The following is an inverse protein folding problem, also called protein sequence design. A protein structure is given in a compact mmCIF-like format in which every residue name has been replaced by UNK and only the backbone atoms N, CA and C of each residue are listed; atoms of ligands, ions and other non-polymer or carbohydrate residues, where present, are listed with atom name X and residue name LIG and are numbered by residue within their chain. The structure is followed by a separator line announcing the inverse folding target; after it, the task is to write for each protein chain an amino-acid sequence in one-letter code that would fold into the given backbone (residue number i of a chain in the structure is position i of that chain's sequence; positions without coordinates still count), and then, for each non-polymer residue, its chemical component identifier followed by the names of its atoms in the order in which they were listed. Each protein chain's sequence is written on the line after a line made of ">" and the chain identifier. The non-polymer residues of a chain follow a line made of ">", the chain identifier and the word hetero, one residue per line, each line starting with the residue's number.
data_IF_140011683346
#
_entry.id   IF_140011683346
#
_cell.length_a   1.000
_cell.length_b   1.000
_cell.length_c   1.000
_cell.angle_alpha   90.00
_cell.angle_beta   90.00
_cell.angle_gamma   90.00
#
_symmetry.space_group_name_H-M   'P 1'
#
loop_
_entity.id
_entity.type
_entity.pdbx_description
1 polymer ?
#
# COMPACT_ATOMS: atom_id res chain seq x y z
N UNK A 1 13.93 -35.47 -20.82
CA UNK A 1 13.70 -34.50 -20.47
C UNK A 1 13.18 -34.37 -19.34
N UNK A 2 11.90 -34.95 -18.85
CA UNK A 2 10.92 -34.81 -17.61
C UNK A 2 12.18 -35.53 -16.64
N UNK A 3 12.98 -36.58 -16.52
CA UNK A 3 13.62 -37.50 -15.70
C UNK A 3 14.47 -36.45 -14.98
N UNK A 4 15.02 -35.01 -15.17
CA UNK A 4 16.58 -34.17 -14.75
C UNK A 4 15.53 -33.44 -13.96
N UNK A 5 14.44 -32.47 -14.54
CA UNK A 5 13.69 -32.06 -13.94
C UNK A 5 13.11 -32.17 -12.23
N UNK A 6 12.54 -33.48 -12.93
CA UNK A 6 12.35 -34.40 -11.36
C UNK A 6 13.35 -34.42 -10.48
N UNK A 7 14.61 -34.88 -10.92
CA UNK A 7 15.93 -35.04 -10.06
C UNK A 7 16.34 -33.73 -9.32
N UNK A 8 16.26 -32.71 -10.05
CA UNK A 8 16.70 -31.30 -10.10
C UNK A 8 15.60 -30.66 -8.50
N UNK A 9 14.54 -30.83 -9.47
CA UNK A 9 12.88 -30.33 -7.96
C UNK A 9 13.39 -31.21 -6.41
N UNK A 10 13.40 -32.31 -6.99
CA UNK A 10 13.99 -33.13 -5.17
C UNK A 10 15.16 -33.48 -4.95
N UNK A 11 16.31 -32.22 -5.59
CA UNK A 11 17.52 -31.99 -4.72
C UNK A 11 17.24 -30.81 -4.33
N UNK A 12 16.39 -29.69 -5.01
CA UNK A 12 16.33 -28.64 -4.60
C UNK A 12 15.55 -28.51 -3.06
N UNK A 13 14.42 -29.55 -3.32
CA UNK A 13 13.55 -29.49 -1.79
C UNK A 13 14.49 -30.50 -0.98
N UNK A 14 15.01 -31.60 -1.10
CA UNK A 14 15.78 -32.05 -0.31
C UNK A 14 17.34 -31.40 0.30
N UNK A 15 17.80 -29.98 0.08
CA UNK A 15 18.67 -29.20 -0.24
C UNK A 15 20.14 -30.19 -0.10
N UNK A 16 20.02 -30.59 -1.22
CA UNK A 16 22.01 -31.63 -1.67
C UNK A 16 22.75 -31.20 -1.40
N UNK A 17 23.55 -31.69 -0.98
CA UNK A 17 25.26 -31.43 -1.22
C UNK A 17 25.71 -30.52 -2.16
N UNK A 18 25.17 -31.01 -3.47
CA UNK A 18 25.95 -30.80 -5.04
C UNK A 18 25.17 -29.55 -5.12
N UNK A 19 24.31 -28.91 -4.93
CA UNK A 19 23.77 -27.83 -5.37
C UNK A 19 24.19 -26.61 -4.20
N UNK A 20 24.62 -27.52 -2.79
CA UNK A 20 25.24 -26.05 -2.35
C UNK A 20 26.53 -25.77 -2.46
N UNK A 21 27.25 -26.31 -3.79
CA UNK A 21 28.31 -25.57 -4.27
C UNK A 21 28.59 -25.04 -5.55
N UNK A 22 29.20 -23.91 -5.68
CA UNK A 22 29.12 -22.63 -6.68
C UNK A 22 29.04 -23.51 -8.19
N UNK A 23 29.91 -24.76 -8.76
CA UNK A 23 30.14 -25.61 -9.48
C UNK A 23 28.70 -25.71 -9.77
N UNK A 24 27.73 -27.19 -8.82
CA UNK A 24 27.14 -27.59 -9.11
C UNK A 24 25.79 -26.80 -9.45
N UNK A 25 25.98 -25.39 -8.79
CA UNK A 25 25.13 -24.22 -9.10
C UNK A 25 24.92 -23.76 -10.72
N UNK A 26 26.47 -23.44 -10.65
CA UNK A 26 26.16 -22.70 -12.26
C UNK A 26 26.28 -24.29 -13.30
N UNK A 27 26.33 -25.73 -13.23
CA UNK A 27 25.97 -26.61 -13.90
C UNK A 27 24.39 -26.57 -13.93
N UNK A 28 23.51 -26.62 -12.97
CA UNK A 28 22.17 -26.34 -12.50
C UNK A 28 21.77 -25.04 -13.56
N UNK A 29 22.22 -24.08 -13.27
CA UNK A 29 21.77 -22.91 -14.12
C UNK A 29 21.75 -23.24 -15.60
N UNK A 30 23.10 -23.31 -16.29
CA UNK A 30 23.49 -24.10 -18.05
C UNK A 30 22.42 -24.75 -18.47
N UNK A 31 22.18 -25.94 -17.40
CA UNK A 31 21.10 -26.65 -18.05
C UNK A 31 19.40 -26.46 -17.87
N UNK A 32 19.40 -25.39 -16.62
CA UNK A 32 17.75 -24.22 -16.51
C UNK A 32 17.98 -23.95 -17.81
N UNK A 33 18.79 -23.01 -18.29
CA UNK A 33 18.56 -21.99 -19.58
C UNK A 33 18.61 -22.76 -20.54
N UNK A 34 19.16 -23.74 -21.08
CA UNK A 34 19.53 -24.55 -21.88
C UNK A 34 17.50 -25.39 -22.28
N UNK A 35 16.90 -25.79 -21.32
CA UNK A 35 15.55 -25.72 -20.88
C UNK A 35 14.77 -24.89 -21.51
N UNK A 36 14.66 -23.71 -20.78
CA UNK A 36 14.05 -22.32 -21.19
C UNK A 36 13.98 -21.99 -22.56
N UNK A 37 15.18 -22.09 -23.41
CA UNK A 37 15.64 -21.65 -24.43
C UNK A 37 15.02 -22.77 -25.76
N UNK A 38 14.69 -23.58 -25.26
CA UNK A 38 13.80 -24.80 -26.27
C UNK A 38 11.85 -24.24 -26.03
N UNK A 39 11.42 -24.20 -25.30
CA UNK A 39 9.71 -23.99 -24.88
C UNK A 39 9.37 -23.12 -26.00
N UNK A 40 9.16 -23.67 -27.14
CA UNK A 40 8.43 -22.71 -28.31
C UNK A 40 6.93 -23.06 -27.96
N UNK A 41 6.16 -24.57 -28.20
CA UNK A 41 5.47 -24.76 -28.01
C UNK A 41 4.44 -25.29 -27.21
N UNK A 42 3.38 -25.45 -26.26
CA UNK A 42 2.61 -26.16 -25.29
C UNK A 42 2.30 -26.90 -25.76
N UNK A 43 2.54 -28.15 -24.63
CA UNK A 43 1.81 -29.37 -24.53
C UNK A 43 1.38 -29.66 -23.39
N UNK A 44 0.34 -30.75 -23.32
CA UNK A 44 -0.25 -30.87 -21.75
C UNK A 44 1.05 -31.73 -20.68
N UNK A 45 1.68 -32.45 -21.07
CA UNK A 45 3.27 -32.75 -20.68
C UNK A 45 4.15 -31.70 -20.19
N UNK A 46 4.49 -30.94 -21.53
CA UNK A 46 5.49 -29.76 -21.04
C UNK A 46 5.28 -28.79 -19.84
N UNK A 47 3.50 -28.64 -20.10
CA UNK A 47 3.20 -27.25 -19.15
C UNK A 47 3.81 -27.85 -17.63
N UNK A 48 3.03 -29.25 -17.46
CA UNK A 48 3.19 -30.06 -16.35
C UNK A 48 5.14 -29.55 -15.20
N UNK A 49 5.72 -30.39 -16.15
CA UNK A 49 7.12 -30.23 -16.32
C UNK A 49 7.49 -29.01 -15.85
N UNK A 50 7.47 -27.58 -16.80
CA UNK A 50 7.92 -26.75 -16.85
C UNK A 50 7.60 -25.95 -15.45
N UNK A 51 6.19 -26.20 -15.20
CA UNK A 51 5.98 -25.18 -14.21
C UNK A 51 6.20 -26.42 -12.98
N UNK A 52 6.80 -27.38 -12.79
CA UNK A 52 7.45 -27.94 -11.71
C UNK A 52 8.92 -27.81 -11.95
N UNK A 53 9.23 -27.40 -12.84
CA UNK A 53 11.13 -26.45 -13.18
C UNK A 53 11.44 -25.47 -12.79
N UNK A 54 10.22 -24.20 -12.76
CA UNK A 54 9.78 -23.09 -12.62
C UNK A 54 9.54 -23.33 -11.26
N UNK A 55 8.71 -24.11 -10.23
CA UNK A 55 8.54 -23.71 -8.91
C UNK A 55 9.84 -24.14 -8.15
N UNK A 56 10.71 -25.45 -8.60
CA UNK A 56 12.12 -25.56 -7.76
C UNK A 56 13.29 -24.40 -8.90
N UNK A 57 13.49 -23.92 -9.56
CA UNK A 57 13.90 -22.75 -10.10
C UNK A 57 13.49 -21.72 -8.65
N UNK A 58 12.24 -21.26 -8.68
CA UNK A 58 12.15 -20.26 -7.48
C UNK A 58 12.55 -20.73 -6.33
N UNK A 59 12.47 -21.83 -5.82
CA UNK A 59 13.23 -22.20 -4.48
C UNK A 59 15.18 -21.98 -4.55
N UNK A 60 15.72 -22.57 -5.68
CA UNK A 60 16.81 -22.60 -5.64
C UNK A 60 17.29 -20.94 -6.26
N UNK A 61 16.56 -20.14 -6.73
CA UNK A 61 17.13 -18.42 -7.16
C UNK A 61 17.35 -18.09 -5.28
N UNK A 62 16.59 -18.56 -4.37
CA UNK A 62 16.59 -17.85 -2.66
C UNK A 62 18.34 -17.78 -2.50
N UNK A 63 19.22 -18.39 -2.92
CA UNK A 63 20.58 -17.96 -2.88
C UNK A 63 21.14 -18.56 -3.80
N UNK A 64 22.05 -16.65 -3.75
CA UNK A 64 22.46 -16.14 -4.98
C UNK A 64 23.82 -16.55 -5.24
N UNK A 65 24.37 -17.68 -4.99
CA UNK A 65 25.56 -18.14 -5.11
C UNK A 65 25.63 -18.39 -6.28
N UNK A 66 26.37 -18.40 -7.34
CA UNK A 66 26.78 -19.06 -8.79
C UNK A 66 25.26 -19.30 -9.73
N UNK A 67 24.74 -18.18 -9.23
CA UNK A 67 23.16 -18.04 -10.31
C UNK A 67 23.41 -16.81 -11.03
N UNK A 68 24.77 -16.24 -11.77
CA UNK A 68 24.29 -14.66 -11.91
C UNK A 68 23.66 -14.96 -13.16
N UNK A 69 23.96 -15.66 -14.18
CA UNK A 69 23.04 -16.03 -15.53
C UNK A 69 21.57 -16.16 -15.62
N UNK A 70 21.19 -16.81 -14.70
CA UNK A 70 19.79 -17.04 -14.24
C UNK A 70 19.05 -15.92 -13.60
N UNK A 71 19.89 -15.20 -13.08
CA UNK A 71 19.76 -13.48 -13.00
C UNK A 71 19.86 -12.27 -13.87
N UNK A 72 20.22 -13.18 -15.15
CA UNK A 72 20.11 -11.91 -16.04
C UNK A 72 19.31 -11.16 -17.19
N UNK A 73 19.11 -10.32 -17.73
CA UNK A 73 17.93 -10.01 -18.46
C UNK A 73 17.65 -10.69 -19.55
N UNK A 74 18.40 -11.68 -19.93
CA UNK A 74 17.81 -12.97 -21.04
C UNK A 74 17.34 -13.98 -20.31
N UNK A 75 17.58 -14.54 -18.96
CA UNK A 75 16.61 -14.61 -18.33
C UNK A 75 15.57 -14.48 -18.16
N UNK A 76 15.56 -13.64 -17.51
CA UNK A 76 14.35 -12.61 -17.28
C UNK A 76 13.17 -11.95 -18.17
N UNK A 77 13.67 -12.33 -19.32
CA UNK A 77 12.90 -12.65 -20.53
C UNK A 77 12.46 -13.93 -21.01
N UNK A 78 13.11 -14.63 -20.68
CA UNK A 78 12.62 -16.22 -20.74
C UNK A 78 11.12 -16.14 -19.54
N UNK A 79 11.35 -15.65 -18.36
CA UNK A 79 10.16 -15.87 -17.75
C UNK A 79 9.12 -15.09 -18.17
N UNK A 80 9.10 -14.21 -18.39
CA UNK A 80 8.46 -13.43 -18.92
C UNK A 80 7.40 -13.59 -20.12
N UNK A 81 8.02 -14.16 -21.04
CA UNK A 81 7.74 -14.95 -22.36
C UNK A 81 6.53 -15.80 -21.90
N UNK A 82 7.07 -17.05 -20.84
CA UNK A 82 6.20 -17.93 -20.72
C UNK A 82 5.15 -17.02 -20.03
N UNK A 83 5.58 -16.51 -19.29
CA UNK A 83 4.02 -15.36 -18.37
C UNK A 83 3.03 -14.76 -19.43
N UNK A 84 3.73 -14.32 -20.72
CA UNK A 84 2.85 -13.42 -21.64
C UNK A 84 1.98 -14.82 -22.33
N UNK A 85 2.39 -15.83 -22.84
CA UNK A 85 1.88 -17.11 -23.54
C UNK A 85 0.88 -17.90 -22.99
N UNK A 86 -0.07 -17.21 -23.53
CA UNK A 86 -1.49 -17.72 -22.72
C UNK A 86 -2.05 -19.52 -23.45
N UNK A 87 -0.69 -19.80 -24.15
CA UNK A 87 -1.55 -21.09 -24.42
C UNK A 87 -1.33 -22.13 -23.39
N UNK A 88 -0.18 -21.42 -21.93
CA UNK A 88 -0.04 -21.80 -21.25
C UNK A 88 -0.81 -22.17 -19.86
N UNK A 89 -0.79 -23.13 -19.60
CA UNK A 89 -1.54 -22.79 -18.04
C UNK A 89 -1.47 -21.57 -16.67
N UNK A 90 -2.60 -21.12 -16.25
CA UNK A 90 -2.27 -20.33 -15.32
C UNK A 90 -1.11 -20.36 -14.61
N UNK A 91 -1.02 -21.88 -13.87
CA UNK A 91 0.04 -22.08 -12.81
C UNK A 91 1.45 -22.14 -13.34
N UNK A 92 1.64 -22.18 -14.26
CA UNK A 92 2.85 -22.12 -14.91
C UNK A 92 3.08 -20.25 -15.17
N UNK A 93 2.07 -19.54 -15.61
CA UNK A 93 2.63 -18.49 -16.08
C UNK A 93 2.53 -17.31 -14.46
N UNK A 94 2.15 -18.12 -13.35
CA UNK A 94 2.29 -17.91 -12.14
C UNK A 94 3.51 -17.96 -11.73
N UNK A 95 4.22 -19.37 -11.97
CA UNK A 95 5.10 -19.85 -11.47
C UNK A 95 6.57 -18.93 -12.49
N UNK A 96 6.00 -18.46 -13.24
CA UNK A 96 7.34 -17.66 -14.16
C UNK A 96 7.28 -16.36 -13.39
N UNK A 97 6.48 -15.66 -13.35
CA UNK A 97 6.01 -14.47 -12.34
C UNK A 97 6.85 -14.69 -10.99
N UNK A 98 6.82 -15.72 -10.50
CA UNK A 98 7.64 -16.06 -9.49
C UNK A 98 8.54 -15.99 -9.34
N UNK A 99 9.33 -15.90 -10.54
CA UNK A 99 10.53 -16.19 -11.04
C UNK A 99 10.90 -15.03 -11.02
N UNK A 100 10.08 -14.01 -11.61
CA UNK A 100 11.10 -12.73 -11.94
C UNK A 100 10.96 -11.86 -11.23
N UNK A 101 10.36 -12.19 -10.11
CA UNK A 101 10.13 -11.40 -8.65
C UNK A 101 11.67 -11.79 -7.97
N UNK A 102 11.65 -13.15 -7.64
CA UNK A 102 13.34 -13.16 -7.53
C UNK A 102 14.15 -12.43 -8.03
N UNK A 103 14.01 -12.65 -9.28
CA UNK A 103 15.09 -11.78 -10.41
C UNK A 103 15.19 -10.42 -10.12
N UNK A 104 14.25 -9.18 -9.58
CA UNK A 104 14.17 -8.32 -9.32
C UNK A 104 14.93 -8.10 -7.77
N UNK A 105 14.15 -9.00 -6.89
CA UNK A 105 14.46 -8.55 -5.51
C UNK A 105 15.45 -8.43 -5.30
N UNK A 106 16.03 -7.26 -4.10
CA UNK A 106 17.33 -6.92 -3.49
C UNK A 106 18.20 -7.10 -4.48
N UNK A 107 17.84 -5.88 -5.83
CA UNK A 107 19.18 -5.82 -7.11
C UNK A 107 18.46 -4.75 -7.68
N UNK A 108 18.71 -3.65 -6.85
CA UNK A 108 18.20 -2.25 -7.20
C UNK A 108 18.95 -1.87 -8.75
N UNK A 109 20.65 -2.02 -8.54
CA UNK A 109 21.30 -1.12 -10.22
C UNK A 109 20.50 -2.25 -11.16
N UNK A 110 20.66 -3.40 -11.39
CA UNK A 110 19.84 -4.47 -11.98
C UNK A 110 18.51 -3.73 -12.83
N UNK A 111 17.70 -3.70 -11.99
CA UNK A 111 16.37 -2.97 -11.95
C UNK A 111 16.40 -1.69 -12.59
N UNK A 112 17.25 -0.74 -12.48
CA UNK A 112 17.55 1.05 -12.46
C UNK A 112 17.72 0.63 -14.48
N UNK A 113 18.51 -0.13 -15.00
CA UNK A 113 19.27 -0.16 -16.19
C UNK A 113 18.20 -1.04 -17.36
N UNK A 114 17.60 -2.30 -16.32
CA UNK A 114 16.97 -2.98 -17.62
C UNK A 114 15.22 -3.21 -17.31
N UNK A 115 14.50 -2.73 -16.58
CA UNK A 115 13.54 -2.99 -16.70
C UNK A 115 12.79 -2.21 -17.42
N UNK A 116 13.17 -1.10 -17.48
CA UNK A 116 12.54 0.27 -18.42
C UNK A 116 13.06 0.43 -19.73
N UNK A 117 14.61 0.24 -19.72
CA UNK A 117 15.04 0.33 -21.26
C UNK A 117 14.86 -0.71 -21.95
N UNK A 118 14.67 -1.60 -21.27
CA UNK A 118 14.39 -3.35 -22.10
C UNK A 118 13.30 -3.18 -22.08
N UNK A 119 11.84 -2.39 -22.15
CA UNK A 119 10.42 -3.01 -22.06
C UNK A 119 9.63 -3.82 -21.50
N UNK A 120 10.58 -4.29 -20.55
CA UNK A 120 9.94 -4.96 -19.31
C UNK A 120 8.59 -4.40 -19.12
N UNK A 121 8.46 -3.41 -18.62
CA UNK A 121 7.24 -2.71 -17.65
C UNK A 121 5.93 -2.47 -19.08
N UNK A 122 6.22 -2.34 -20.17
CA UNK A 122 5.02 -2.21 -20.77
C UNK A 122 4.47 -3.54 -20.95
N UNK A 123 5.45 -4.57 -21.33
CA UNK A 123 5.02 -6.14 -21.31
C UNK A 123 4.22 -6.77 -20.35
N UNK A 124 5.16 -6.34 -18.94
CA UNK A 124 4.30 -6.80 -17.82
C UNK A 124 3.00 -5.78 -18.23
N UNK A 125 2.69 -4.73 -17.87
CA UNK A 125 1.36 -4.06 -17.91
C UNK A 125 0.45 -4.38 -19.17
N UNK A 126 0.61 -5.19 -20.25
CA UNK A 126 0.09 -5.99 -21.28
C UNK A 126 -0.72 -7.34 -20.35
N UNK A 127 0.10 -7.81 -19.67
CA UNK A 127 -0.50 -9.01 -19.05
C UNK A 127 -1.24 -8.77 -17.80
N UNK A 128 -1.10 -7.89 -17.32
CA UNK A 128 -2.08 -7.01 -16.27
C UNK A 128 -3.46 -6.49 -16.81
N UNK A 129 -3.83 -6.26 -18.66
CA UNK A 129 -4.72 -5.52 -19.19
C UNK A 129 -5.64 -7.05 -20.04
N UNK A 130 -4.84 -8.08 -19.54
CA UNK A 130 -5.35 -9.55 -20.01
C UNK A 130 -6.93 -10.11 -19.88
N UNK A 131 -7.21 -9.94 -18.79
CA UNK A 131 -8.18 -10.01 -17.67
C UNK A 131 -8.26 -11.70 -17.27
N UNK A 132 -7.20 -12.35 -16.69
CA UNK A 132 -6.99 -13.42 -16.13
C UNK A 132 -7.28 -13.70 -15.01
N UNK A 133 -6.96 -14.71 -14.16
CA UNK A 133 -6.71 -14.68 -12.14
C UNK A 133 -6.05 -13.85 -11.56
N UNK A 134 -6.95 -13.26 -10.87
CA UNK A 134 -6.82 -12.16 -9.67
C UNK A 134 -5.12 -12.91 -8.96
N UNK A 135 -4.82 -13.96 -9.11
CA UNK A 135 -3.29 -14.09 -8.51
C UNK A 135 -2.37 -13.86 -9.95
N UNK A 136 -2.37 -13.56 -11.04
CA UNK A 136 -1.83 -13.48 -12.17
C UNK A 136 -1.54 -11.79 -12.08
N UNK A 137 -2.97 -10.90 -11.80
CA UNK A 137 -2.76 -9.78 -11.84
C UNK A 137 -1.63 -9.01 -10.33
N UNK A 138 -1.94 -9.99 -9.30
CA UNK A 138 -0.81 -9.89 -8.22
C UNK A 138 0.06 -9.79 -8.80
N UNK A 139 0.62 -10.89 -9.10
CA UNK A 139 2.22 -11.13 -9.23
C UNK A 139 2.74 -10.58 -10.47
N UNK A 140 1.63 -9.81 -11.35
CA UNK A 140 2.08 -8.86 -12.05
C UNK A 140 2.66 -7.39 -11.17
N UNK A 141 1.79 -6.82 -10.35
CA UNK A 141 1.85 -5.90 -9.59
C UNK A 141 2.71 -5.64 -8.45
N UNK A 142 3.24 -7.61 -8.10
CA UNK A 142 3.98 -7.68 -7.20
C UNK A 142 5.61 -7.35 -8.03
N UNK A 143 5.56 -7.88 -9.23
CA UNK A 143 7.17 -7.53 -9.81
C UNK A 143 7.51 -6.10 -9.74
N UNK A 144 6.41 -5.33 -10.21
CA UNK A 144 6.73 -3.75 -9.99
C UNK A 144 6.91 -2.84 -8.76
N UNK A 145 6.36 -3.57 -7.77
CA UNK A 145 6.44 -3.31 -6.62
C UNK A 145 7.59 -3.38 -6.08
N UNK A 146 8.15 -4.98 -5.94
CA UNK A 146 9.70 -5.23 -5.40
C UNK A 146 10.33 -4.64 -5.98
N UNK A 147 10.18 -3.90 -7.53
CA UNK A 147 11.46 -3.16 -8.22
C UNK A 147 11.44 -1.54 -7.84
N UNK A 148 9.88 -1.35 -7.03
CA UNK A 148 10.81 -0.29 -6.46
C UNK A 148 11.44 0.29 -5.13
N UNK A 149 12.41 -1.35 -4.57
CA UNK A 149 13.59 -1.14 -3.86
C UNK A 149 14.70 -0.27 -4.49
N UNK A 150 14.80 -0.53 -6.28
CA UNK A 150 15.36 0.62 -6.76
C UNK A 150 15.24 2.18 -6.37
N UNK A 151 15.36 3.66 -6.13
CA UNK A 151 15.06 4.61 -5.92
C UNK A 151 14.74 5.17 -7.57
N UNK A 152 16.02 4.64 -8.44
CA UNK A 152 15.72 5.73 -9.53
C UNK A 152 14.84 4.80 -10.71
N UNK A 153 14.40 3.36 -10.26
CA UNK A 153 13.22 2.72 -10.76
C UNK A 153 11.79 3.83 -10.77
N UNK A 154 11.84 3.72 -9.45
CA UNK A 154 10.40 4.90 -9.11
C UNK A 154 10.49 6.17 -9.67
N UNK A 155 11.46 6.82 -9.71
CA UNK A 155 11.44 7.87 -10.98
C UNK A 155 11.46 7.85 -12.19
N UNK A 156 11.81 7.29 -12.29
CA UNK A 156 11.58 6.74 -14.25
C UNK A 156 10.25 6.32 -14.28
N UNK A 157 9.65 5.63 -13.38
CA UNK A 157 8.71 4.67 -13.18
C UNK A 157 6.93 6.29 -13.47
N UNK A 158 7.56 7.23 -12.56
CA UNK A 158 6.31 8.36 -12.87
C UNK A 158 6.54 9.21 -14.19
N UNK A 159 8.04 9.26 -14.57
CA UNK A 159 8.39 10.23 -15.10
C UNK A 159 7.89 9.53 -17.10
N UNK A 160 8.37 8.20 -16.85
CA UNK A 160 8.56 7.63 -18.50
C UNK A 160 7.51 6.66 -18.86
N UNK A 161 6.85 6.29 -17.50
CA UNK A 161 5.37 5.30 -17.50
C UNK A 161 4.61 5.58 -17.28
N UNK A 162 3.35 6.29 -17.96
CA UNK A 162 2.57 7.10 -17.91
C UNK A 162 1.03 6.01 -17.58
N UNK A 163 1.39 4.64 -18.41
CA UNK A 163 0.33 3.62 -18.42
C UNK A 163 0.38 3.24 -16.97
N UNK A 164 1.36 3.14 -15.95
CA UNK A 164 1.67 2.73 -14.87
C UNK A 164 0.14 3.41 -14.02
N UNK A 165 0.36 4.48 -14.07
CA UNK A 165 -0.46 5.21 -13.44
C UNK A 165 -1.86 5.30 -13.50
N UNK A 166 -2.54 5.20 -15.26
CA UNK A 166 -3.40 4.88 -15.25
C UNK A 166 -4.29 3.67 -15.02
N UNK A 167 -3.28 2.28 -14.93
CA UNK A 167 -3.66 0.76 -15.10
C UNK A 167 -4.06 0.79 -13.46
N UNK A 168 -3.29 1.43 -12.35
CA UNK A 168 -3.06 0.64 -11.70
C UNK A 168 -4.73 1.28 -10.33
N UNK A 169 -5.10 2.38 -11.01
CA UNK A 169 -6.86 2.55 -10.11
C UNK A 169 -7.91 1.77 -10.88
N UNK A 170 -7.32 1.05 -12.64
CA UNK A 170 -8.28 0.49 -12.96
C UNK A 170 -8.42 -1.03 -12.36
N UNK A 171 -6.88 -1.36 -11.84
CA UNK A 171 -6.76 -2.51 -11.57
C UNK A 171 -7.57 -3.05 -9.85
N UNK A 172 -6.93 -1.34 -9.22
CA UNK A 172 -7.74 -1.55 -7.72
C UNK A 172 -9.09 -1.29 -7.84
N UNK A 173 -10.11 -0.97 -8.85
CA UNK A 173 -11.00 -0.96 -8.93
C UNK A 173 -12.08 -2.18 -9.19
N UNK A 174 -11.24 -2.97 -10.13
CA UNK A 174 -11.26 -4.06 -10.75
C UNK A 174 -11.08 -5.06 -9.42
N UNK A 175 -10.19 -5.37 -8.64
CA UNK A 175 -10.03 -5.74 -7.44
C UNK A 175 -10.65 -5.60 -6.10
N UNK A 176 -11.21 -4.48 -6.11
CA UNK A 176 -12.37 -4.00 -5.02
C UNK A 176 -13.84 -4.11 -4.73
N UNK A 177 -14.15 -4.11 -6.21
CA UNK A 177 -15.21 -3.99 -6.83
C UNK A 177 -16.09 -5.62 -7.48
N UNK A 178 -15.01 -6.16 -7.66
CA UNK A 178 -15.52 -7.77 -8.60
C UNK A 178 -15.86 -8.63 -7.93
N UNK A 179 -16.43 -9.55 -7.81
CA UNK A 179 -16.76 -10.97 -6.88
C UNK A 179 -17.33 -10.75 -5.31
N UNK A 180 -16.81 -11.67 -4.56
CA UNK A 180 -17.57 -11.69 -3.57
C UNK A 180 -16.35 -11.11 -2.33
N UNK A 181 -17.27 -9.77 -1.86
CA UNK A 181 -17.04 -9.01 -1.30
C UNK A 181 -16.33 -9.36 -0.02
N UNK A 182 -16.48 -10.38 0.81
CA UNK A 182 -15.81 -11.04 1.73
C UNK A 182 -14.39 -11.37 1.59
N UNK A 183 -13.66 -11.86 0.04
CA UNK A 183 -12.53 -12.08 -0.14
C UNK A 183 -11.92 -10.59 -0.18
N UNK A 184 -12.20 -9.45 0.43
CA UNK A 184 -11.25 -8.31 0.32
C UNK A 184 -10.34 -8.60 1.49
N UNK A 185 -11.02 -9.68 2.46
CA UNK A 185 -10.41 -9.56 3.63
C UNK A 185 -9.70 -10.41 3.65
N UNK A 186 -9.78 -11.98 2.98
CA UNK A 186 -9.04 -13.04 2.57
C UNK A 186 -8.61 -13.22 1.30
N UNK A 187 -7.59 -14.04 1.23
CA UNK A 187 -6.76 -14.90 0.03
C UNK A 187 -6.20 -13.52 -0.64
N UNK A 188 -6.26 -13.88 -2.18
CA UNK A 188 -5.05 -13.77 -3.11
C UNK A 188 -5.90 -12.36 -3.22
N UNK A 189 -6.93 -11.86 -2.93
CA UNK A 189 -7.60 -10.60 -3.24
C UNK A 189 -7.32 -9.34 -2.59
N UNK A 190 -7.38 -10.03 -1.15
CA UNK A 190 -7.07 -9.07 0.09
C UNK A 190 -5.60 -8.59 -0.60
N UNK A 191 -4.53 -9.72 -1.09
CA UNK A 191 -2.95 -9.21 -0.84
C UNK A 191 -2.71 -8.32 -2.61
N UNK A 192 -3.57 -8.99 -3.51
CA UNK A 192 -3.71 -7.82 -4.72
C UNK A 192 -4.12 -6.46 -3.88
N UNK A 193 -5.23 -6.03 -3.20
CA UNK A 193 -5.18 -5.14 -3.06
C UNK A 193 -4.11 -4.15 -1.98
N UNK A 194 -3.63 -5.25 -1.31
CA UNK A 194 -2.90 -4.48 -0.24
C UNK A 194 -1.47 -4.15 -1.19
N UNK A 195 -0.57 -4.94 -1.43
CA UNK A 195 0.23 -4.94 -2.43
C UNK A 195 0.36 -3.41 -3.74
N UNK A 196 -1.47 -3.41 -4.30
CA UNK A 196 -1.59 -2.32 -5.17
C UNK A 196 -1.41 -1.08 -4.18
N UNK A 197 -2.10 -0.72 -3.52
CA UNK A 197 -2.35 0.76 -2.21
C UNK A 197 -0.59 0.42 -1.81
N UNK A 198 0.00 -0.48 -1.05
CA UNK A 198 1.51 -0.20 -1.06
C UNK A 198 2.56 0.25 -2.17
N UNK A 199 2.06 -0.12 -3.56
CA UNK A 199 2.49 0.16 -4.83
C UNK A 199 2.21 1.98 -5.04
N UNK A 200 1.04 2.43 -4.68
CA UNK A 200 0.20 3.86 -4.97
C UNK A 200 0.97 4.87 -3.42
N UNK A 201 1.31 4.25 -2.42
CA UNK A 201 2.14 4.82 -1.55
C UNK A 201 3.52 4.94 -2.01
N UNK A 202 4.30 4.26 -2.65
CA UNK A 202 5.14 4.28 -3.18
C UNK A 202 5.25 5.70 -4.16
N UNK A 203 4.23 5.52 -5.41
CA UNK A 203 3.99 6.95 -6.18
C UNK A 203 3.35 8.11 -5.82
N UNK A 204 2.79 8.08 -4.83
CA UNK A 204 2.37 9.37 -4.11
C UNK A 204 3.63 10.02 -3.79
N UNK A 205 3.88 8.92 -2.65
CA UNK A 205 5.48 9.81 -2.16
C UNK A 205 6.10 10.37 -3.14
N UNK A 206 6.73 9.54 -4.31
CA UNK A 206 7.57 10.10 -5.39
C UNK A 206 7.10 11.33 -6.09
N UNK A 207 5.70 10.91 -6.78
CA UNK A 207 5.21 12.32 -7.41
C UNK A 207 4.93 13.41 -7.13
N UNK A 208 4.27 13.80 -5.63
CA UNK A 208 4.48 14.40 -4.93
C UNK A 208 3.44 15.45 -4.97
N UNK A 209 2.02 14.74 -5.31
CA UNK A 209 1.10 15.17 -5.94
C UNK A 209 0.40 17.10 -5.61
N UNK A 210 0.89 18.28 -5.78
CA UNK A 210 0.26 19.40 -5.59
C UNK A 210 -0.35 20.09 -6.47
N UNK A 211 -1.17 21.24 -5.73
CA UNK A 211 -2.42 22.23 -6.95
C UNK A 211 -1.26 23.00 -7.88
N UNK A 212 0.07 22.88 -7.85
CA UNK A 212 0.85 23.31 -9.05
C UNK A 212 0.74 22.27 -10.50
N UNK A 213 1.11 21.02 -9.97
CA UNK A 213 1.00 19.63 -10.34
C UNK A 213 -0.27 19.41 -11.05
N UNK A 214 -1.16 19.65 -10.77
CA UNK A 214 -2.93 19.45 -10.80
C UNK A 214 -2.61 20.52 -12.44
N UNK A 215 -2.79 21.63 -12.34
CA UNK A 215 -2.46 22.82 -13.53
C UNK A 215 -1.76 22.21 -14.70
N UNK A 216 -0.28 21.86 -14.57
CA UNK A 216 0.60 21.47 -15.52
C UNK A 216 -0.47 19.86 -16.01
N UNK A 217 -0.86 19.08 -15.31
CA UNK A 217 -0.99 17.91 -15.74
C UNK A 217 -2.23 17.56 -15.42
N UNK A 218 -3.36 17.97 -15.81
CA UNK A 218 -4.88 17.78 -15.37
C UNK A 218 -5.24 16.52 -15.79
N UNK A 219 -4.52 15.96 -17.01
CA UNK A 219 -5.24 14.15 -17.20
C UNK A 219 -4.67 12.83 -16.07
N UNK A 220 -3.35 13.42 -15.45
CA UNK A 220 -3.06 12.60 -14.61
C UNK A 220 -4.29 13.29 -12.95
N UNK A 221 -4.51 13.84 -12.82
CA UNK A 221 -5.23 14.59 -11.79
C UNK A 221 -6.78 14.01 -12.22
N UNK A 222 -7.26 14.08 -12.97
CA UNK A 222 -8.54 13.28 -13.19
C UNK A 222 -8.48 11.42 -13.03
N UNK A 223 -7.32 11.20 -13.02
CA UNK A 223 -6.84 9.86 -12.71
C UNK A 223 -6.62 9.48 -11.44
N UNK A 224 -6.12 10.64 -10.43
CA UNK A 224 -5.95 10.65 -8.89
C UNK A 224 -6.51 11.17 -8.43
N UNK A 225 -8.07 11.90 -8.83
CA UNK A 225 -9.10 11.99 -8.20
C UNK A 225 -9.87 10.88 -8.34
N UNK A 226 -9.87 9.64 -9.44
CA UNK A 226 -10.49 8.89 -9.35
C UNK A 226 -9.86 7.39 -8.39
N UNK A 227 -8.29 7.53 -8.33
CA UNK A 227 -7.65 7.01 -7.03
C UNK A 227 -8.59 7.54 -5.30
N UNK A 228 -8.49 8.13 -5.35
CA UNK A 228 -9.02 9.53 -4.09
C UNK A 228 -10.07 8.74 -3.88
N UNK A 229 -11.07 8.70 -4.74
CA UNK A 229 -12.39 8.25 -4.63
C UNK A 229 -12.50 6.70 -4.24
N UNK A 230 -11.62 6.05 -4.99
CA UNK A 230 -11.96 4.49 -4.86
C UNK A 230 -11.28 4.26 -3.08
N UNK A 231 -10.13 5.12 -2.63
CA UNK A 231 -9.67 4.37 -1.49
C UNK A 231 -10.04 5.25 -0.19
N UNK A 232 -11.13 6.54 -0.93
CA UNK A 232 -12.11 6.69 0.65
C UNK A 232 -13.47 5.15 0.59
N UNK A 233 -13.96 4.56 -0.56
CA UNK A 233 -15.02 3.59 -1.05
C UNK A 233 -13.73 2.59 -0.19
N UNK A 234 -12.75 2.35 -0.29
CA UNK A 234 -12.18 1.18 0.71
C UNK A 234 -11.92 1.55 2.36
N UNK A 235 -11.85 2.54 2.33
CA UNK A 235 -11.28 3.08 4.47
C UNK A 235 -13.14 2.87 4.56
N UNK A 236 -13.89 3.16 3.93
CA UNK A 236 -15.55 2.94 4.11
C UNK A 236 -15.80 1.70 4.55
N UNK A 237 -14.89 0.63 3.61
CA UNK A 237 -15.59 -0.76 3.36
C UNK A 237 -15.82 -1.20 4.72
N UNK A 238 -17.48 -1.60 4.31
CA UNK A 238 -17.83 -2.57 6.12
C UNK A 238 -18.92 -3.66 5.23
N UNK A 239 -18.41 -4.76 6.22
CA UNK A 239 -18.96 -6.12 5.85
C UNK A 239 -20.10 -6.70 7.04
N UNK A 240 -21.42 -7.52 6.49
CA UNK A 240 -21.84 -7.84 7.64
C UNK A 240 -21.18 -8.91 8.50
N UNK A 241 -20.63 -9.92 7.69
CA UNK A 241 -19.94 -11.13 8.05
C UNK A 241 -18.48 -10.78 8.62
N UNK A 242 -17.75 -9.81 8.48
CA UNK A 242 -16.43 -9.48 8.91
C UNK A 242 -16.54 -8.06 9.94
N UNK A 243 -15.69 -8.85 11.02
CA UNK A 243 -15.77 -8.03 12.40
C UNK A 243 -14.89 -6.26 11.47
N UNK A 244 -15.41 -5.22 12.22
CA UNK A 244 -14.72 -3.64 11.44
C UNK A 244 -13.59 -3.66 12.27
N UNK A 245 -13.13 -4.63 13.05
CA UNK A 245 -11.49 -5.21 13.41
C UNK A 245 -10.73 -6.02 13.07
N UNK A 246 -11.17 -6.87 11.21
CA UNK A 246 -11.03 -7.75 11.29
C UNK A 246 -9.37 -7.35 10.42
N UNK A 247 -8.13 -7.99 11.18
CA UNK A 247 -6.25 -7.57 10.72
C UNK A 247 -6.08 -7.13 9.63
N UNK A 248 -6.77 -7.95 8.47
CA UNK A 248 -6.66 -7.93 7.06
C UNK A 248 -7.46 -6.75 6.84
N UNK A 249 -8.56 -6.23 7.30
CA UNK A 249 -8.91 -5.26 6.17
C UNK A 249 -8.69 -4.00 7.39
N UNK A 250 -8.19 -4.06 8.57
CA UNK A 250 -7.38 -2.88 9.53
C UNK A 250 -5.87 -2.58 8.93
N UNK A 251 -5.10 -3.55 8.28
CA UNK A 251 -3.97 -3.51 7.66
C UNK A 251 -4.20 -2.93 6.46
N UNK A 252 -5.13 -2.66 5.33
CA UNK A 252 -5.54 -2.47 4.23
C UNK A 252 -6.02 -0.70 4.40
N UNK A 253 -7.11 -0.67 5.42
CA UNK A 253 -6.99 0.65 5.60
C UNK A 253 -5.57 1.58 6.08
N UNK A 254 -5.63 1.07 6.96
CA UNK A 254 -4.48 1.73 7.69
C UNK A 254 -3.39 2.16 6.26
N UNK A 255 -3.13 1.35 5.44
CA UNK A 255 -2.28 1.76 4.29
C UNK A 255 -2.70 2.61 3.15
N UNK A 256 -4.20 2.38 3.31
CA UNK A 256 -4.75 3.46 2.56
C UNK A 256 -4.36 4.96 3.60
N UNK A 257 -4.57 4.88 5.09
CA UNK A 257 -4.33 6.11 5.49
C UNK A 257 -2.37 6.75 5.04
N UNK A 258 -1.66 5.78 4.99
CA UNK A 258 -0.50 6.14 4.12
C UNK A 258 -0.03 6.47 3.50
N UNK A 259 -1.29 6.28 2.36
CA UNK A 259 -0.95 6.86 1.29
C UNK A 259 -1.86 8.30 1.07
N UNK A 260 -2.84 8.59 1.74
CA UNK A 260 -3.29 9.63 2.56
C UNK A 260 -2.36 10.76 3.20
N UNK A 261 -1.83 10.29 3.73
CA UNK A 261 -0.15 11.01 4.77
C UNK A 261 0.83 11.38 3.53
N UNK A 262 1.04 11.12 2.69
CA UNK A 262 1.67 11.64 1.85
C UNK A 262 0.62 12.70 0.75
N UNK A 263 -0.63 13.03 0.77
CA UNK A 263 -1.30 14.14 -0.26
C UNK A 263 -1.41 15.18 0.45
N UNK A 264 -1.41 15.97 0.05
CA UNK A 264 -1.93 17.50 0.38
C UNK A 264 -2.93 17.30 1.22
N UNK A 265 -2.74 18.12 2.27
CA UNK A 265 -4.46 17.89 2.94
C UNK A 265 -5.76 18.95 2.37
N UNK A 266 -5.27 19.88 1.37
CA UNK A 266 -6.45 20.02 0.37
C UNK A 266 -6.59 20.18 -0.84
N UNK A 267 -6.20 18.48 -1.32
CA UNK A 267 -6.50 17.86 -2.05
C UNK A 267 -7.13 16.64 -1.19
N UNK A 268 -6.97 16.11 -0.29
CA UNK A 268 -7.89 15.09 0.27
C UNK A 268 -8.83 15.61 1.28
N UNK A 269 -8.45 16.77 1.25
CA UNK A 269 -10.17 17.61 1.60
C UNK A 269 -11.38 17.72 0.49
N UNK A 270 -10.73 18.10 -0.84
CA UNK A 270 -11.62 18.09 -2.47
C UNK A 270 -11.75 16.83 -1.97
N UNK A 271 -11.20 15.65 -2.49
CA UNK A 271 -12.16 13.71 -2.57
C UNK A 271 -12.38 14.27 -1.41
N UNK A 272 -12.67 14.23 -0.28
CA UNK A 272 -13.56 13.92 0.60
C UNK A 272 -15.18 14.59 0.38
N UNK A 273 -15.20 16.11 -0.16
CA UNK A 273 -15.75 16.73 -0.24
C UNK A 273 -17.03 16.55 -1.41
N UNK A 274 -16.16 15.80 -2.37
CA UNK A 274 -16.39 15.62 -3.38
C UNK A 274 -17.49 14.08 -3.50
N UNK A 275 -17.10 13.37 -2.75
CA UNK A 275 -17.30 11.94 -2.45
C UNK A 275 -18.61 11.94 -1.66
N UNK A 276 -18.67 13.11 -0.45
CA UNK A 276 -20.06 13.60 -0.07
C UNK A 276 -20.99 14.31 -0.36
N UNK A 277 -20.85 14.83 -1.00
CA UNK A 277 -21.73 15.41 -2.52
C UNK A 277 -21.97 14.86 -3.41
N UNK A 278 -21.37 14.17 -3.69
CA UNK A 278 -21.95 12.77 -4.37
C UNK A 278 -22.74 11.89 -3.77
N UNK A 279 -23.18 11.69 -2.42
CA UNK A 279 -23.94 10.90 -1.34
C UNK A 279 -24.61 11.62 -0.75
N UNK A 280 -24.55 12.77 -1.05
CA UNK A 280 -25.42 13.66 -0.23
C UNK A 280 -26.97 13.41 -0.23
N UNK A 281 -27.84 12.50 -0.86
CA UNK A 281 -29.16 11.89 -1.28
C UNK A 281 -29.26 10.70 -0.94
N UNK A 282 -28.26 9.64 0.05
CA UNK A 282 -28.68 8.30 0.22
C UNK A 282 -28.29 8.65 1.70
N UNK A 283 -27.93 8.72 2.47
CA UNK A 283 -27.06 8.93 3.98
C UNK A 283 -26.70 10.44 4.19
N UNK A 284 -27.74 10.83 5.71
CA UNK A 284 -26.89 11.66 6.13
C UNK A 284 -24.82 11.74 7.49
N UNK A 285 -24.10 10.97 6.19
CA UNK A 285 -23.31 11.30 7.45
C UNK A 285 -22.48 12.08 7.37
N UNK A 286 -21.65 12.50 8.82
CA UNK A 286 -20.55 13.47 8.76
C UNK A 286 -19.54 13.52 7.77
N UNK A 287 -18.98 14.20 7.28
CA UNK A 287 -17.98 14.96 5.98
C UNK A 287 -17.10 13.94 5.97
N UNK A 288 -16.29 13.65 7.28
CA UNK A 288 -15.52 12.71 8.02
C UNK A 288 -15.37 11.64 8.45
N UNK A 289 -16.54 11.07 8.54
CA UNK A 289 -17.25 9.99 8.54
C UNK A 289 -15.94 8.66 7.99
N UNK A 290 -15.53 8.89 6.90
CA UNK A 290 -14.21 7.92 6.48
C UNK A 290 -13.14 7.79 7.62
N UNK A 291 -12.93 8.98 7.74
CA UNK A 291 -11.36 8.97 8.47
C UNK A 291 -11.89 8.81 10.13
N UNK A 292 -12.62 9.41 10.26
CA UNK A 292 -13.10 9.02 11.90
C UNK A 292 -13.57 7.44 12.17
N UNK A 293 -13.94 7.25 11.32
CA UNK A 293 -14.62 5.45 11.60
C UNK A 293 -13.02 4.59 11.99
N UNK A 294 -12.23 5.07 11.38
CA UNK A 294 -11.17 4.32 10.92
C UNK A 294 -10.01 4.70 12.10
N UNK A 295 -9.77 5.88 12.71
CA UNK A 295 -9.80 6.59 13.45
C UNK A 295 -10.17 5.82 15.11
N UNK A 296 -11.31 5.69 14.95
CA UNK A 296 -11.95 4.73 16.20
C UNK A 296 -11.56 3.48 16.16
N UNK A 297 -11.34 2.88 15.04
CA UNK A 297 -10.91 1.39 14.81
C UNK A 297 -9.12 1.18 15.39
N UNK A 298 -9.02 2.16 14.76
CA UNK A 298 -7.26 2.55 15.04
C UNK A 298 -7.03 2.98 16.69
N UNK A 299 -7.85 3.21 17.28
CA UNK A 299 -7.71 3.69 18.99
C UNK A 299 -7.96 2.33 19.43
N UNK A 300 -9.10 1.58 19.10
CA UNK A 300 -9.43 0.47 19.49
C UNK A 300 -8.31 -0.83 19.78
N UNK A 301 -7.78 -1.21 18.53
CA UNK A 301 -6.96 -1.90 18.21
C UNK A 301 -5.00 -1.70 18.83
N UNK A 302 -4.74 -0.21 18.74
CA UNK A 302 -3.60 0.17 19.28
C UNK A 302 -3.49 -0.11 20.96
N UNK A 303 -4.88 1.10 21.64
CA UNK A 303 -4.93 1.48 22.95
C UNK A 303 -5.64 0.33 24.02
N UNK A 304 -6.97 -0.12 23.47
CA UNK A 304 -7.79 -0.61 23.80
C UNK A 304 -7.83 -2.43 24.00
N UNK A 305 -7.51 -3.06 22.88
CA UNK A 305 -7.10 -4.73 22.66
C UNK A 305 -5.31 -5.00 22.37
N UNK A 306 -4.87 -3.93 22.20
CA UNK A 306 -3.44 -3.71 21.90
C UNK A 306 -2.94 -4.89 20.93
N UNK A 307 -4.06 -5.12 19.78
CA UNK A 307 -3.28 -6.16 18.54
C UNK A 307 -2.53 -5.42 17.85
N UNK A 308 -2.30 -4.15 17.75
CA UNK A 308 -1.32 -3.27 17.17
C UNK A 308 -0.25 -2.56 17.65
N UNK A 309 0.85 -2.49 17.38
CA UNK A 309 1.95 -1.58 18.15
C UNK A 309 1.51 0.04 17.97
N UNK A 310 1.91 0.91 18.62
CA UNK A 310 1.54 2.47 18.37
C UNK A 310 1.87 3.01 17.43
N UNK A 311 2.82 2.69 16.64
CA UNK A 311 3.74 2.96 15.14
C UNK A 311 2.29 3.31 14.48
N UNK A 312 1.69 2.40 14.17
CA UNK A 312 0.58 1.94 13.19
C UNK A 312 -0.44 3.44 13.14
N UNK A 313 -0.27 3.79 14.89
CA UNK A 313 -1.81 4.94 14.76
C UNK A 313 -1.15 6.31 13.78
N UNK A 314 0.40 6.19 13.56
CA UNK A 314 0.69 7.51 12.79
C UNK A 314 0.63 7.88 11.86
N UNK A 315 0.34 7.08 10.64
CA UNK A 315 -0.19 7.83 9.52
C UNK A 315 -1.82 8.38 10.00
N UNK A 316 -2.67 8.18 10.72
CA UNK A 316 -4.18 8.22 10.96
C UNK A 316 -4.24 9.61 11.31
N UNK A 317 -3.29 9.63 12.59
CA UNK A 317 -3.03 10.66 13.29
C UNK A 317 -2.28 12.16 12.48
N UNK A 318 -1.50 11.36 11.54
CA UNK A 318 -0.93 12.90 10.29
C UNK A 318 -2.21 12.98 9.67
N UNK A 319 -2.69 12.29 9.20
CA UNK A 319 -3.70 12.55 7.94
C UNK A 319 -4.66 13.58 8.82
N UNK A 320 -5.30 13.20 9.90
CA UNK A 320 -6.32 13.88 11.06
C UNK A 320 -5.66 15.55 11.28
N UNK A 321 -4.72 15.63 11.40
CA UNK A 321 -3.44 16.88 11.55
C UNK A 321 -3.76 17.56 10.06
N UNK A 322 -3.33 17.28 9.25
CA UNK A 322 -3.17 17.74 8.00
C UNK A 322 -4.61 18.42 7.64
N UNK A 323 -5.27 17.43 7.57
CA UNK A 323 -6.99 17.82 7.15
C UNK A 323 -7.37 18.85 8.08
N UNK A 324 -7.26 18.97 9.46
CA UNK A 324 -7.65 19.98 10.40
C UNK A 324 -6.86 21.43 9.91
N UNK A 325 -5.80 21.08 9.34
CA UNK A 325 -5.08 22.29 9.53
C UNK A 325 -5.12 22.79 7.84
N UNK A 326 -4.89 22.31 6.76
CA UNK A 326 -5.38 22.75 5.61
C UNK A 326 -6.32 22.59 4.83
N UNK A 327 -7.22 21.43 5.25
CA UNK A 327 -8.56 21.05 4.87
C UNK A 327 -9.81 21.96 4.44
N UNK A 328 -9.39 23.14 5.29
CA UNK A 328 -10.44 24.35 5.23
C UNK A 328 -11.44 24.46 6.63
N UNK A 329 -12.17 25.19 6.93
CA UNK A 329 -12.75 25.68 7.89
C UNK A 329 -14.11 24.22 8.33
N UNK A 330 -14.69 24.00 7.24
CA UNK A 330 -15.89 23.00 7.47
C UNK A 330 -15.08 22.22 7.79
N UNK A 331 -14.00 21.30 7.21
CA UNK A 331 -13.01 20.05 7.53
C UNK A 331 -13.05 20.45 9.29
N UNK A 332 -12.09 21.61 9.61
CA UNK A 332 -12.17 21.32 11.47
C UNK A 332 -12.83 21.74 11.84
N UNK A 333 -14.10 22.50 11.56
CA UNK A 333 -15.49 22.64 12.62
C UNK A 333 -15.69 21.28 12.79
N UNK A 334 -15.85 20.53 11.48
CA UNK A 334 -16.27 18.63 11.50
C UNK A 334 -15.36 18.05 12.38
N UNK A 335 -13.78 18.12 12.93
CA UNK A 335 -13.23 17.45 13.56
C UNK A 335 -13.66 17.89 15.26
N UNK A 336 -13.95 19.30 15.20
CA UNK A 336 -13.96 20.00 16.91
C UNK A 336 -15.70 18.81 17.29
N UNK A 337 -16.08 19.23 16.00
CA UNK A 337 -17.95 18.49 16.35
C UNK A 337 -17.57 16.99 16.71
N UNK A 338 -16.83 16.34 16.19
CA UNK A 338 -16.31 15.13 16.24
C UNK A 338 -15.80 14.46 17.20
N UNK A 339 -14.48 14.98 17.72
CA UNK A 339 -13.68 14.80 18.94
C UNK A 339 -14.11 15.09 19.99
N UNK A 340 -13.77 16.83 20.11
CA UNK A 340 -14.28 17.52 21.65
C UNK A 340 -15.28 17.54 21.90
N UNK A 341 -14.97 16.52 23.68
CA UNK A 341 -16.40 16.94 24.02
C UNK A 341 -16.97 17.48 24.72
N UNK A 342 -18.14 18.15 24.34
CA UNK A 342 -18.41 19.52 25.14
C UNK A 342 -18.26 20.24 26.23
N UNK A 343 -18.35 21.14 26.60
CA UNK A 343 -17.80 22.24 27.77
C UNK A 343 -19.06 21.76 28.49
N UNK A 344 -20.00 21.19 28.13
CA UNK A 344 -20.82 21.83 29.70
C UNK A 344 -21.54 20.40 29.92
N UNK A 345 -21.69 20.31 31.36
CA UNK A 345 -22.51 18.65 31.61
C UNK A 345 -23.55 19.21 31.27
N UNK A 346 -24.63 18.18 30.49
CA UNK A 346 -26.06 18.72 29.88
C UNK A 346 -26.67 17.73 30.97
N UNK A 347 -27.30 17.78 31.83
CA UNK A 347 -28.12 16.50 32.87
C UNK A 347 -28.55 15.90 32.29
N UNK A 348 -29.60 15.70 30.89
CA UNK A 348 -30.24 15.02 30.14
C UNK A 348 -29.85 13.98 29.36
N UNK A 349 -30.01 12.84 30.18
CA UNK A 349 -29.65 11.54 29.43
C UNK A 349 -27.96 11.07 28.71
N UNK A 350 -27.34 11.46 29.09
CA UNK A 350 -25.64 10.81 28.39
C UNK A 350 -26.25 10.29 27.23
N UNK A 351 -26.44 10.80 26.24
CA UNK A 351 -26.55 9.72 24.66
C UNK A 351 -25.55 9.34 23.96
N UNK A 352 -25.51 7.96 23.76
CA UNK A 352 -24.82 7.21 24.05
C UNK A 352 -23.52 7.75 22.99
N UNK A 353 -23.64 8.54 21.70
CA UNK A 353 -23.15 9.10 20.95
C UNK A 353 -22.20 9.89 21.99
N UNK A 354 -22.69 10.82 23.45
CA UNK A 354 -21.52 11.32 23.86
C UNK A 354 -20.58 11.07 24.88
N UNK A 355 -20.89 9.44 25.01
CA UNK A 355 -19.99 8.56 25.44
C UNK A 355 -18.75 8.04 25.22
N UNK A 356 -19.38 7.86 23.80
CA UNK A 356 -18.19 7.51 22.80
C UNK A 356 -17.46 8.21 22.38
N UNK A 357 -17.85 9.88 22.53
CA UNK A 357 -17.13 10.92 22.25
C UNK A 357 -15.65 10.78 23.51
N UNK A 358 -16.44 11.20 24.07
CA UNK A 358 -15.79 10.96 25.60
C UNK A 358 -14.36 9.82 26.11
N UNK A 359 -15.59 8.78 25.53
CA UNK A 359 -14.02 7.25 25.46
C UNK A 359 -12.45 7.74 24.44
N UNK A 360 -13.45 7.66 23.13
CA UNK A 360 -12.33 8.45 22.14
C UNK A 360 -11.02 9.21 22.58
N UNK A 361 -11.84 10.30 22.98
CA UNK A 361 -11.59 11.44 23.62
C UNK A 361 -9.94 11.09 24.92
N UNK A 362 -10.16 10.59 25.68
CA UNK A 362 -9.43 10.03 26.63
C UNK A 362 -8.65 9.07 26.13
N UNK A 363 -8.85 8.19 25.31
CA UNK A 363 -7.55 7.34 24.49
C UNK A 363 -6.77 8.40 23.75
N UNK A 364 -7.19 9.39 23.00
CA UNK A 364 -6.17 10.54 22.32
C UNK A 364 -5.00 10.94 23.12
N UNK A 365 -5.68 11.84 24.61
CA UNK A 365 -5.18 12.60 25.20
C UNK A 365 -3.68 11.51 25.91
N UNK A 366 -4.07 10.07 25.96
CA UNK A 366 -2.44 9.25 26.27
C UNK A 366 -1.68 9.28 25.44
N UNK A 367 -2.09 9.74 24.22
CA UNK A 367 -0.51 9.75 23.26
C UNK A 367 0.20 11.23 23.77
N UNK A 368 -0.44 12.11 24.19
CA UNK A 368 0.60 13.44 24.76
C UNK A 368 1.56 12.68 25.63
N UNK A 369 1.26 11.82 26.61
CA UNK A 369 2.17 11.05 27.30
C UNK A 369 2.93 9.75 27.12
N UNK A 370 2.58 9.71 25.51
CA UNK A 370 3.71 8.69 24.95
C UNK A 370 5.02 8.46 25.12
N UNK A 371 5.25 7.22 25.06
CA UNK A 371 7.22 7.37 24.54
C UNK A 371 7.41 7.78 23.08
N UNK A 372 6.63 7.35 22.14
CA UNK A 372 6.71 7.69 20.67
C UNK A 372 6.90 8.95 20.40
N UNK A 373 7.56 9.85 20.21
CA UNK A 373 8.18 11.06 19.99
C UNK A 373 7.28 11.48 18.64
N UNK A 374 7.07 10.88 17.60
CA UNK A 374 6.25 11.32 15.90
C UNK A 374 4.66 11.59 16.81
N UNK A 375 4.39 10.38 16.94
CA UNK A 375 2.55 10.14 17.75
C UNK A 375 2.42 11.03 19.01
N UNK A 376 3.06 11.04 19.48
CA UNK A 376 3.19 12.35 20.65
C UNK A 376 2.70 13.72 20.42
N UNK A 377 3.96 14.31 19.27
CA UNK A 377 3.80 15.39 18.35
C UNK A 377 2.92 15.71 17.67
N UNK A 378 2.77 14.93 16.74
CA UNK A 378 1.17 15.30 15.56
C UNK A 378 -0.36 14.82 16.66
N UNK A 379 -0.02 14.09 17.75
CA UNK A 379 -1.75 14.00 18.37
C UNK A 379 -1.70 15.43 19.17
N UNK A 380 -0.61 16.50 19.58
CA UNK A 380 -0.33 17.60 20.57
C UNK A 380 -0.53 18.22 19.35
N UNK A 381 -0.05 18.86 17.90
CA UNK A 381 -0.29 19.90 17.53
C UNK A 381 -1.26 19.70 16.59
N UNK A 382 -2.33 18.36 16.50
CA UNK A 382 -3.58 17.97 16.40
C UNK A 382 -5.02 18.72 17.55
N UNK A 383 -4.41 18.42 18.28
CA UNK A 383 -5.54 18.95 19.37
C UNK A 383 -5.24 20.47 19.73
N UNK A 384 -4.24 20.93 19.17
CA UNK A 384 -4.13 22.25 19.45
C UNK A 384 -4.75 23.72 18.60
N UNK A 385 -4.60 22.38 17.22
CA UNK A 385 -5.65 23.40 16.24
C UNK A 385 -7.18 22.93 16.18
N UNK A 386 -7.31 21.90 17.06
CA UNK A 386 -9.13 21.73 17.43
C UNK A 386 -9.50 22.79 18.45
N UNK A 387 -8.53 22.90 19.35
CA UNK A 387 -8.86 24.28 20.71
C UNK A 387 -8.61 25.36 20.41
N UNK A 388 -8.28 25.81 18.84
CA UNK A 388 -8.48 27.12 18.09
C UNK A 388 -7.06 27.89 18.15
N UNK A 389 -5.80 26.96 18.43
CA UNK A 389 -4.50 27.39 19.21
C UNK A 389 -4.72 27.90 20.48
N UNK A 390 -6.21 27.87 21.38
CA UNK A 390 -6.10 28.73 22.54
C UNK A 390 -5.90 26.72 23.75
N UNK A 391 -4.94 26.22 24.21
CA UNK A 391 -5.04 25.39 25.37
C UNK A 391 -5.46 26.06 26.92
N UNK A 392 -6.22 26.79 26.53
CA UNK A 392 -6.94 27.44 28.24
C UNK A 392 -7.94 26.38 28.71
N UNK A 393 -8.73 26.00 27.59
CA UNK A 393 -9.55 24.99 27.57
C UNK A 393 -9.68 23.43 28.30
N UNK A 394 -8.19 23.13 28.54
CA UNK A 394 -7.68 21.72 28.71
C UNK A 394 -6.54 21.88 29.30
N UNK A 395 -7.02 22.19 30.80
CA UNK A 395 -5.68 21.87 31.95
C UNK A 395 -4.35 20.70 31.57
N UNK A 396 -5.13 19.94 30.78
CA UNK A 396 -3.77 18.73 30.97
C UNK A 396 -2.78 19.03 29.59
N UNK A 397 -3.37 19.72 27.93
CA UNK A 397 -3.18 20.29 27.10
C UNK A 397 -2.39 21.80 27.75
N UNK A 398 -2.47 22.58 28.09
CA UNK A 398 -2.00 23.73 28.62
C UNK A 398 -0.74 23.19 29.45
N UNK A 399 -0.81 22.59 29.99
CA UNK A 399 0.29 22.07 30.83
C UNK A 399 1.71 20.80 29.94
N UNK A 400 1.17 20.28 28.87
CA UNK A 400 1.81 19.81 28.23
C UNK A 400 2.35 20.77 26.67
N UNK A 401 1.87 21.93 26.44
CA UNK A 401 1.97 23.15 25.79
C UNK A 401 3.29 24.00 26.57
N UNK A 402 2.91 24.26 27.54
CA UNK A 402 4.31 24.96 28.69
C UNK A 402 4.84 23.72 29.05
N UNK A 403 5.25 22.49 28.81
CA UNK A 403 6.22 21.74 29.00
C UNK A 403 7.15 21.52 27.18
N UNK A 404 6.37 21.62 26.34
CA UNK A 404 7.14 21.37 25.04
C UNK A 404 8.14 22.53 25.03
N UNK A 405 7.53 23.93 25.41
CA UNK A 405 8.66 25.17 25.26
C UNK A 405 7.60 26.25 23.94
N UNK A 406 6.37 25.95 23.56
CA UNK A 406 5.83 26.49 22.48
C UNK A 406 5.21 27.56 22.45
N UNK A 407 6.32 28.58 22.97
CA UNK A 407 5.10 30.55 23.02
C UNK A 407 4.51 30.37 21.60
N UNK A 408 3.50 31.05 22.03
CA UNK A 408 2.62 31.68 20.73
C UNK A 408 2.67 32.28 20.15
N UNK A 409 4.43 32.53 19.67
CA UNK A 409 4.71 33.66 18.84
C UNK A 409 6.10 32.97 17.78
N UNK A 410 6.42 31.73 17.59
CA UNK A 410 6.71 31.14 17.12
C UNK A 410 6.78 30.19 16.24
N UNK A 411 5.84 30.20 15.11
CA UNK A 411 5.85 29.21 14.02
C UNK A 411 5.70 30.11 12.61
N UNK A 412 6.98 30.61 12.14
CA UNK A 412 6.64 30.69 10.93
C UNK A 412 7.55 29.43 10.32
N UNK A 413 7.93 28.59 9.72
CA UNK A 413 8.56 27.45 8.91
C UNK A 413 7.82 26.47 8.18
N UNK A 414 8.26 26.88 6.77
CA UNK A 414 8.34 26.30 5.39
C UNK A 414 7.95 24.82 5.40
N UNK A 415 7.48 24.64 4.33
CA UNK A 415 7.18 23.44 3.83
C UNK A 415 8.30 21.85 4.11
N UNK A 416 8.36 21.30 4.76
CA UNK A 416 8.97 20.15 4.86
C UNK A 416 8.28 19.22 4.74
N UNK A 417 7.94 18.19 3.86
CA UNK A 417 7.72 17.27 4.00
C UNK A 417 8.24 16.77 4.35
N UNK A 418 8.00 15.31 5.40
CA UNK A 418 8.43 14.26 6.03
C UNK A 418 9.71 13.82 5.29
N UNK A 419 10.68 14.01 5.68
CA UNK A 419 11.88 12.74 5.55
C UNK A 419 11.39 11.31 6.00
N UNK A 420 11.41 10.99 5.18
CA UNK A 420 11.03 9.44 6.16
C UNK A 420 12.76 8.77 6.54
N UNK A 421 12.31 8.17 7.85
CA UNK A 421 13.99 7.65 7.74
C UNK A 421 14.59 6.57 6.51
N UNK A 422 15.86 6.51 5.92
CA UNK A 422 16.31 5.51 4.75
C UNK A 422 16.09 4.57 4.94
#
# INVERSE_FOLDING_TARGET
>A
MTAWIEEFARAVEIGTAHLNSVPGREEAVERILAFLAKVNNPTVENDEAICRLLGACRVFMRDRRGIDKLLSAESLDSFLLLAENRSWSSALREEALKCMINSVYSRPEFVSQTLIDQGFVARLLSIAKMGDDVALHWLVWKVLLVSCEAPEYCVRMVKDCYSIVVLIPQTLFYGFNHGNQAEIAIGARATLLLDLVKLITVLVNEMQWTAEQETLQPDIFRTVHRLGRLLLEILQFKHPSLSPLNDSLIELKNKVMEVFMFLPGSLLAAFIQQQHRENAGYIERSLLSPVLDHLHAMLLVVRVEKTSPLKEMLPTIIVCHNLAKTGGQDILTCFKDAVLPATEPTDSVTNAFGRTKILFFKHLKFFLTCLDTDVRRYTSEWLFLLCDENGKDFSLLNSFIACMGVSSYAFHFQNLLPVAPR
#
